data_IF_501740547951
#
_entry.id   IF_501740547951
#
_cell.length_a   1.000
_cell.length_b   1.000
_cell.length_c   1.000
_cell.angle_alpha   90.00
_cell.angle_beta   90.00
_cell.angle_gamma   90.00
#
_symmetry.space_group_name_H-M   'P 1'
#
loop_
_entity.id
_entity.type
_entity.pdbx_description
1 polymer ?
#
# COMPACT_ATOMS: atom_id res chain seq x y z
N UNK A 1 2.17 17.04 -0.67
CA UNK A 1 1.48 15.60 -1.14
C UNK A 1 0.00 16.23 -0.72
N UNK A 2 -0.49 16.86 -1.63
CA UNK A 2 -2.16 16.95 -1.17
C UNK A 2 -2.81 15.64 -0.68
N UNK A 3 -3.87 15.95 0.65
CA UNK A 3 -4.95 15.12 0.26
C UNK A 3 -5.77 14.13 -0.76
N UNK A 4 -6.17 14.59 -1.52
CA UNK A 4 -6.63 14.05 -3.16
C UNK A 4 -5.79 13.53 -3.82
N UNK A 5 -4.59 13.60 -3.63
CA UNK A 5 -3.23 12.76 -4.21
C UNK A 5 -3.16 11.42 -3.75
N UNK A 6 -2.95 11.73 -2.17
CA UNK A 6 -3.24 10.04 -1.42
C UNK A 6 -4.24 9.88 -1.61
N UNK A 7 -5.13 10.53 -1.36
CA UNK A 7 -6.52 9.62 -1.34
C UNK A 7 -6.66 8.93 -3.15
N UNK A 8 -6.72 9.24 -4.28
CA UNK A 8 -5.95 8.52 -5.48
C UNK A 8 -4.97 7.86 -5.41
N UNK A 9 -3.49 7.71 -4.88
CA UNK A 9 -2.92 6.76 -4.95
C UNK A 9 -3.33 5.29 -3.60
N UNK A 10 -3.78 5.95 -2.98
CA UNK A 10 -4.68 4.40 -1.94
C UNK A 10 -5.58 4.31 -2.69
N UNK A 11 -6.40 4.61 -3.97
CA UNK A 11 -7.41 3.99 -4.48
C UNK A 11 -6.45 2.94 -5.51
N UNK A 12 -5.18 3.49 -5.91
CA UNK A 12 -4.60 2.46 -7.07
C UNK A 12 -4.17 1.37 -5.91
N UNK A 13 -3.13 1.94 -4.96
CA UNK A 13 -2.75 0.84 -4.14
C UNK A 13 -4.26 -0.49 -3.69
N UNK A 14 -5.25 0.17 -3.43
CA UNK A 14 -6.30 -0.78 -2.69
C UNK A 14 -6.42 -1.78 -3.85
N UNK A 15 -6.95 -1.28 -5.30
CA UNK A 15 -6.90 -2.30 -6.15
C UNK A 15 -6.30 -3.01 -6.65
N UNK A 16 -4.76 -3.02 -6.31
CA UNK A 16 -3.59 -3.64 -6.89
C UNK A 16 -3.72 -4.49 -6.05
N UNK A 17 -3.64 -4.56 -4.30
CA UNK A 17 -3.65 -5.32 -3.41
C UNK A 17 -4.50 -6.17 -3.69
N UNK A 18 -6.05 -6.06 -4.02
CA UNK A 18 -7.34 -6.39 -4.45
C UNK A 18 -7.47 -7.81 -5.27
N UNK A 19 -6.27 -7.33 -6.04
CA UNK A 19 -6.27 -7.76 -7.75
C UNK A 19 -5.47 -8.98 -7.30
N UNK A 20 -4.63 -9.02 -6.03
CA UNK A 20 -3.40 -9.72 -6.17
C UNK A 20 -3.73 -10.76 -4.93
N UNK A 21 -2.95 -11.90 -4.50
CA UNK A 21 -3.19 -12.77 -3.65
C UNK A 21 -1.69 -12.63 -2.68
N UNK A 22 -2.15 -12.67 -1.24
CA UNK A 22 -0.95 -12.59 0.03
C UNK A 22 -0.40 -10.74 -0.18
N UNK A 23 0.52 -11.27 0.01
CA UNK A 23 1.84 -10.06 0.59
C UNK A 23 2.33 -9.16 -0.21
N UNK A 24 3.04 -7.84 -0.33
CA UNK A 24 3.88 -7.19 -1.01
C UNK A 24 4.66 -6.27 -0.38
N UNK A 25 5.97 -6.15 -0.74
CA UNK A 25 6.65 -4.71 0.30
C UNK A 25 6.14 -3.73 -0.40
N UNK A 26 6.47 -2.71 -0.09
CA UNK A 26 5.71 -1.60 -0.08
C UNK A 26 6.85 -0.77 -1.38
N UNK A 27 8.24 -1.68 -1.44
CA UNK A 27 9.31 -1.32 -2.63
C UNK A 27 8.81 -2.00 -3.64
N UNK A 28 8.33 -3.24 -3.69
CA UNK A 28 7.89 -3.67 -5.03
C UNK A 28 5.99 -3.20 -5.84
N UNK A 29 5.33 -2.80 -4.37
CA UNK A 29 4.62 -2.32 -4.98
C UNK A 29 4.75 -0.66 -5.56
N UNK A 30 5.88 -0.15 -5.14
CA UNK A 30 6.00 0.83 -5.72
C UNK A 30 6.47 0.94 -7.26
N UNK A 31 7.19 -0.28 -7.37
CA UNK A 31 7.37 -0.57 -8.90
C UNK A 31 6.29 -0.63 -9.53
N UNK A 32 5.87 -1.54 -8.92
CA UNK A 32 4.33 -2.53 -9.93
C UNK A 32 3.21 -1.19 -10.41
N UNK A 33 3.06 0.13 -9.60
CA UNK A 33 2.46 1.02 -9.55
C UNK A 33 2.95 2.25 -10.02
N UNK A 34 4.15 2.46 -10.61
CA UNK A 34 4.97 3.64 -10.49
C UNK A 34 4.63 4.68 -10.18
N UNK A 35 5.04 4.45 -8.83
CA UNK A 35 4.40 5.32 -7.61
C UNK A 35 6.12 5.47 -7.23
N UNK A 36 6.32 6.92 -6.18
CA UNK A 36 7.86 6.75 -5.38
C UNK A 36 7.06 5.57 -4.01
N UNK A 37 8.37 5.33 -3.51
CA UNK A 37 8.08 4.59 -2.25
C UNK A 37 7.48 5.49 -0.82
N UNK A 38 7.66 6.60 -1.20
CA UNK A 38 7.41 7.82 -0.15
C UNK A 38 5.88 7.85 -0.47
N UNK A 39 5.31 8.14 -1.50
CA UNK A 39 3.38 7.95 -2.18
C UNK A 39 3.17 7.14 -1.66
N UNK A 40 3.35 5.91 -1.89
CA UNK A 40 2.78 4.68 -1.65
C UNK A 40 2.80 3.97 -0.18
N UNK A 41 3.95 4.66 0.21
CA UNK A 41 3.96 4.75 2.23
C UNK A 41 2.82 5.73 2.68
N UNK A 42 2.29 6.69 2.06
CA UNK A 42 1.54 7.31 2.72
C UNK A 42 0.05 7.04 2.08
N UNK A 43 0.12 6.42 1.01
CA UNK A 43 -1.19 5.61 0.58
C UNK A 43 -1.95 4.46 1.98
N UNK A 44 -0.79 3.76 1.71
CA UNK A 44 -0.20 2.48 2.89
C UNK A 44 -1.11 3.20 4.03
N UNK A 45 -0.44 4.05 4.77
CA UNK A 45 -1.27 4.85 6.14
C UNK A 45 -2.07 4.88 5.77
N UNK A 46 -3.06 5.66 4.83
CA UNK A 46 -3.98 5.97 4.98
C UNK A 46 -5.52 4.83 5.04
N UNK A 47 -4.85 3.73 4.37
CA UNK A 47 -5.68 2.54 3.87
C UNK A 47 -5.85 1.77 5.07
N UNK A 48 -4.40 2.26 5.62
CA UNK A 48 -4.07 1.60 7.24
C UNK A 48 -5.08 2.38 8.43
N UNK A 49 -5.29 3.37 8.15
CA UNK A 49 -6.61 4.50 9.17
C UNK A 49 -7.72 4.19 8.65
N UNK A 50 -7.75 3.52 7.40
CA UNK A 50 -9.58 3.14 7.29
C UNK A 50 -9.80 1.42 7.56
N UNK A 51 -8.71 0.89 8.25
CA UNK A 51 -9.01 -0.50 8.12
C UNK A 51 -9.24 -1.15 7.22
N UNK A 52 -8.61 -0.90 6.05
CA UNK A 52 -8.83 -1.43 4.45
C UNK A 52 -7.85 -2.51 4.20
N UNK A 53 -6.48 -2.11 4.75
CA UNK A 53 -5.34 -3.09 4.47
C UNK A 53 -4.55 -3.56 5.54
N UNK A 54 -3.82 -4.84 5.79
CA UNK A 54 -2.99 -4.67 6.97
C UNK A 54 -1.86 -4.59 6.75
N UNK A 55 -0.92 -4.67 7.20
CA UNK A 55 1.14 -3.96 7.38
C UNK A 55 1.64 -5.49 8.49
N UNK A 56 2.23 -5.92 7.74
CA UNK A 56 3.50 -6.52 9.00
C UNK A 56 5.06 -6.01 8.22
N UNK A 57 5.87 -6.20 9.23
CA UNK A 57 7.22 -6.25 9.31
C UNK A 57 7.66 -7.10 9.26
N UNK A 58 8.93 -7.87 8.20
CA UNK A 58 9.56 -8.69 7.92
C UNK A 58 11.16 -7.93 7.43
N UNK A 59 12.18 -8.71 8.19
CA UNK A 59 13.36 -8.43 8.25
C UNK A 59 13.77 -6.64 7.37
N UNK A 60 12.84 -5.97 8.67
CA UNK A 60 13.34 -4.51 8.10
C UNK A 60 12.44 -3.72 6.77
N UNK A 61 12.09 -4.51 6.14
CA UNK A 61 10.60 -4.30 5.14
C UNK A 61 8.91 -4.36 5.21
N UNK A 62 8.49 -3.25 5.29
CA UNK A 62 7.24 -3.48 5.13
C UNK A 62 6.57 -3.66 3.94
N UNK A 63 5.39 -5.03 4.36
CA UNK A 63 4.83 -5.71 3.84
C UNK A 63 3.12 -5.18 3.74
N UNK A 64 2.39 -5.08 2.73
CA UNK A 64 1.06 -4.97 2.83
C UNK A 64 0.22 -6.14 1.97
N UNK A 65 -0.91 -6.22 2.89
CA UNK A 65 -2.13 -6.92 2.21
C UNK A 65 -3.40 -6.57 2.09
N UNK A 66 -4.65 -7.10 1.22
CA UNK A 66 -5.57 -6.93 1.79
C UNK A 66 -6.62 -7.68 2.92
N UNK A 67 -5.45 -8.79 2.59
CA UNK A 67 -6.04 -9.93 3.60
C UNK A 67 -5.44 -9.92 4.90
N UNK A 68 -5.83 -10.70 5.90
CA UNK A 68 -5.06 -10.86 7.22
C UNK A 68 -3.92 -11.91 7.16
N UNK A 69 -2.35 -11.37 7.74
CA UNK A 69 -1.57 -12.10 7.71
C UNK A 69 -1.63 -13.51 8.18
#
# INVERSE_FOLDING_TARGET
MELETIGENAGKVWRTLNEMRGEISIQELSRKINLSAEDVALAVGWLDRENNIFIQRHNYLLYVSHDAF
#
